data_IF_026342769767
#
_entry.id   IF_026342769767
#
_cell.length_a   1.000
_cell.length_b   1.000
_cell.length_c   1.000
_cell.angle_alpha   90.00
_cell.angle_beta   90.00
_cell.angle_gamma   90.00
#
_symmetry.space_group_name_H-M   'P 1'
#
loop_
_entity.id
_entity.type
_entity.pdbx_description
1 polymer ?
#
# COMPACT_ATOMS: atom_id res chain seq x y z
N UNK A 1 -9.88 -18.00 8.26
CA UNK A 1 -8.68 -17.37 8.66
C UNK A 1 -9.52 -16.09 8.44
N UNK A 2 -9.21 -15.42 9.71
CA UNK A 2 -10.12 -13.74 9.78
C UNK A 2 -9.12 -12.67 9.55
N UNK A 3 -9.99 -11.70 8.87
CA UNK A 3 -9.05 -10.63 8.37
C UNK A 3 -8.64 -9.79 9.20
N UNK A 4 -7.56 -9.15 8.94
CA UNK A 4 -6.62 -7.63 9.52
C UNK A 4 -6.11 -7.05 8.17
N UNK A 5 -5.47 -5.92 9.02
CA UNK A 5 -4.61 -5.16 8.06
C UNK A 5 -3.34 -5.19 8.03
N UNK A 6 -2.70 -6.47 8.89
CA UNK A 6 -1.11 -6.60 8.91
C UNK A 6 -0.99 -7.02 8.10
N UNK A 7 0.30 -7.21 7.71
CA UNK A 7 1.32 -7.89 6.64
C UNK A 7 1.44 -9.31 7.04
N UNK A 8 1.44 -9.71 7.87
CA UNK A 8 1.20 -11.08 8.14
C UNK A 8 0.40 -12.09 7.92
N UNK A 9 -0.71 -11.01 7.86
CA UNK A 9 -2.52 -11.44 7.63
C UNK A 9 -2.46 -11.62 6.45
N UNK A 10 -1.89 -10.56 5.83
CA UNK A 10 -2.13 -10.41 3.86
C UNK A 10 -0.93 -11.53 3.25
N UNK A 11 0.21 -11.47 3.91
CA UNK A 11 0.90 -13.09 3.96
C UNK A 11 0.11 -14.34 3.51
N UNK A 12 -0.60 -14.85 5.03
CA UNK A 12 -1.14 -15.84 5.19
C UNK A 12 -2.44 -16.09 4.09
N UNK A 13 -3.42 -15.09 3.75
CA UNK A 13 -4.35 -15.35 2.89
C UNK A 13 -3.72 -15.04 1.34
N UNK A 14 -2.25 -14.59 1.51
CA UNK A 14 -1.58 -14.74 -0.11
C UNK A 14 -1.29 -16.63 -0.10
N UNK A 15 -0.73 -17.30 1.19
CA UNK A 15 -0.58 -18.70 1.03
C UNK A 15 -1.75 -19.33 1.02
N UNK A 16 -3.11 -19.05 0.77
CA UNK A 16 -3.95 -20.04 1.21
C UNK A 16 -4.84 -19.65 -0.70
N UNK A 17 -4.31 -18.70 -1.30
CA UNK A 17 -4.49 -18.27 -2.76
C UNK A 17 -5.35 -17.44 -2.48
N UNK A 18 -5.91 -16.79 -1.56
CA UNK A 18 -7.30 -15.60 -0.88
C UNK A 18 -6.59 -14.23 -0.89
N UNK A 19 -5.82 -13.76 -1.34
CA UNK A 19 -4.95 -12.21 -1.15
C UNK A 19 -6.20 -11.06 -1.86
N UNK A 20 -6.28 -11.59 -2.74
CA UNK A 20 -7.43 -10.63 -3.45
C UNK A 20 -8.10 -10.33 -2.20
N UNK A 21 -9.27 -11.25 -1.96
CA UNK A 21 -10.15 -11.14 -0.68
C UNK A 21 -10.15 -10.43 0.43
N UNK A 22 -8.22 -10.55 0.97
CA UNK A 22 -7.93 -9.39 1.60
C UNK A 22 -7.27 -8.24 1.07
N UNK A 23 -7.41 -7.73 0.03
CA UNK A 23 -7.45 -6.86 -0.74
C UNK A 23 -8.45 -5.99 -0.80
N UNK A 24 -9.09 -6.69 -1.62
CA UNK A 24 -10.55 -5.99 -1.43
C UNK A 24 -11.20 -5.89 0.35
N UNK A 25 -10.80 -6.20 1.64
CA UNK A 25 -11.23 -6.07 2.49
C UNK A 25 -10.54 -5.10 3.36
N UNK A 26 -9.16 -5.17 3.06
CA UNK A 26 -8.32 -3.30 3.17
C UNK A 26 -8.40 -1.98 2.74
N UNK A 27 -8.23 -2.42 1.93
CA UNK A 27 -9.47 -0.96 0.58
C UNK A 27 -10.81 -0.42 1.29
N UNK A 28 -11.59 -1.42 1.59
CA UNK A 28 -12.63 -1.18 1.75
C UNK A 28 -13.00 -0.53 3.43
N UNK A 29 -12.10 -1.03 4.21
CA UNK A 29 -12.09 -1.15 5.88
C UNK A 29 -10.97 -0.01 5.72
N UNK A 30 -9.67 -0.68 6.36
CA UNK A 30 -8.41 0.36 6.76
C UNK A 30 -7.78 1.11 6.12
N UNK A 31 -8.01 0.98 4.62
CA UNK A 31 -7.10 1.19 3.82
C UNK A 31 -8.03 2.92 3.18
N UNK A 32 -9.22 2.73 3.33
CA UNK A 32 -10.37 3.79 3.05
C UNK A 32 -10.23 4.13 1.67
N UNK A 33 -9.79 3.30 0.52
CA UNK A 33 -9.75 3.51 -0.60
C UNK A 33 -10.67 2.39 -1.38
N UNK A 34 -11.94 2.55 -1.71
CA UNK A 34 -13.10 2.01 -1.90
C UNK A 34 -13.16 1.97 -3.51
N UNK A 35 -12.75 3.02 -3.96
CA UNK A 35 -13.10 3.05 -5.53
C UNK A 35 -11.53 2.77 -6.00
N UNK A 36 -10.64 2.14 -5.58
CA UNK A 36 -9.69 1.73 -5.85
C UNK A 36 -9.84 0.16 -5.95
N UNK A 37 -10.95 0.05 -4.78
CA UNK A 37 -10.77 -1.83 -4.41
C UNK A 37 -12.31 -2.13 -5.74
N UNK A 38 -12.96 -1.04 -6.62
CA UNK A 38 -13.95 -1.12 -7.23
C UNK A 38 -13.26 -0.97 -9.17
N UNK A 39 -12.54 -0.44 -8.97
CA UNK A 39 -11.46 -0.81 -10.22
C UNK A 39 -10.73 -1.54 -10.26
N UNK A 40 -10.38 -2.34 -8.99
CA UNK A 40 -9.55 -3.49 -9.69
C UNK A 40 -10.43 -4.58 -9.62
N UNK A 41 -11.53 -4.89 -9.52
CA UNK A 41 -12.99 -5.80 -10.11
C UNK A 41 -12.89 -5.58 -11.14
N UNK A 42 -12.67 -4.50 -12.25
CA UNK A 42 -13.33 -4.32 -13.64
C UNK A 42 -12.56 -5.55 -14.68
N UNK A 43 -10.94 -5.60 -14.11
CA UNK A 43 -10.38 -6.94 -14.73
C UNK A 43 -10.21 -8.07 -13.87
N UNK A 44 -9.80 -9.02 -14.45
CA UNK A 44 -8.78 -10.12 -13.20
C UNK A 44 -7.14 -9.36 -13.12
N UNK A 45 -6.92 -10.02 -11.24
CA UNK A 45 -5.80 -9.43 -11.12
C UNK A 45 -5.02 -10.56 -10.89
N UNK A 46 -3.72 -10.46 -10.96
CA UNK A 46 -2.65 -11.19 -10.26
C UNK A 46 -1.86 -10.54 -9.35
N UNK A 47 -2.33 -11.25 -8.16
CA UNK A 47 -1.44 -11.23 -7.24
C UNK A 47 -0.19 -11.81 -6.85
N UNK A 48 1.70 -11.50 -6.45
CA UNK A 48 2.15 -12.69 -6.33
C UNK A 48 2.45 -12.47 -4.72
N UNK A 49 1.49 -12.15 -4.04
CA UNK A 49 2.03 -11.87 -2.64
C UNK A 49 2.56 -10.90 -2.09
N UNK A 50 2.61 -10.63 -1.04
CA UNK A 50 3.42 -9.70 -0.13
C UNK A 50 5.17 -10.53 -0.02
N UNK A 51 5.89 -9.67 -1.08
CA UNK A 51 7.08 -9.79 -1.41
C UNK A 51 8.06 -8.46 -0.71
N UNK A 52 9.18 -9.16 0.08
CA UNK A 52 10.60 -8.23 0.12
C UNK A 52 11.07 -7.45 -0.74
N UNK A 53 11.22 -6.29 -1.09
CA UNK A 53 11.33 -5.83 -2.46
C UNK A 53 12.31 -4.43 -1.87
N UNK A 54 13.21 -3.64 -2.53
CA UNK A 54 13.78 -2.47 -2.77
C UNK A 54 12.57 -1.16 -2.93
N UNK A 55 12.43 -0.23 -1.87
CA UNK A 55 11.56 0.49 -1.99
C UNK A 55 11.71 1.63 -2.89
N UNK A 56 13.28 1.94 -3.19
CA UNK A 56 13.67 2.69 -4.38
C UNK A 56 13.29 1.90 -6.35
N UNK A 57 12.88 0.99 -6.21
CA UNK A 57 11.87 0.78 -6.64
C UNK A 57 10.96 0.91 -7.75
N UNK A 58 9.87 1.40 -6.46
CA UNK A 58 8.51 2.17 -6.62
C UNK A 58 8.23 3.45 -7.01
N UNK A 59 7.68 3.56 -7.81
CA UNK A 59 7.37 5.30 -7.85
C UNK A 59 6.09 5.69 -7.15
N UNK A 60 6.14 6.58 -6.36
CA UNK A 60 4.83 7.18 -6.03
C UNK A 60 3.58 7.80 -6.86
N UNK A 61 2.54 7.65 -6.64
CA UNK A 61 1.63 8.09 -7.55
C UNK A 61 0.93 8.85 -6.64
N UNK A 62 0.66 9.21 -5.63
CA UNK A 62 -0.07 9.65 -4.50
C UNK A 62 1.11 10.85 -4.09
N UNK A 63 0.86 12.50 -3.66
CA UNK A 63 1.87 13.16 -2.70
C UNK A 63 1.54 14.42 -2.76
N UNK A 64 1.99 15.52 -2.25
CA UNK A 64 1.80 17.02 -2.30
C UNK A 64 2.93 17.36 -3.29
N UNK A 65 3.66 16.83 -3.79
CA UNK A 65 4.56 17.08 -4.80
C UNK A 65 3.78 17.92 -6.42
N UNK A 66 3.94 18.75 -6.53
CA UNK A 66 2.84 19.19 -8.36
C UNK A 66 3.03 18.30 -9.77
N UNK A 67 4.27 17.33 -9.35
CA UNK A 67 4.26 15.87 -10.73
C UNK A 67 3.35 14.45 -10.23
N UNK A 68 3.12 14.96 -9.21
CA UNK A 68 2.04 14.22 -8.40
C UNK A 68 0.83 13.57 -9.13
N UNK A 69 0.82 12.40 -9.67
CA UNK A 69 -1.00 12.12 -10.46
C UNK A 69 -1.99 12.34 -9.78
N UNK A 70 -2.22 12.16 -8.34
CA UNK A 70 -2.71 12.01 -7.04
C UNK A 70 -2.13 13.09 -6.20
N UNK A 71 -2.42 14.42 -6.38
CA UNK A 71 -1.78 15.44 -5.61
C UNK A 71 -2.70 15.77 -4.11
N UNK A 72 -2.04 16.03 -2.90
CA UNK A 72 -2.65 15.93 -1.94
C UNK A 72 -2.33 17.30 -1.20
N UNK A 73 -2.89 17.11 -0.16
CA UNK A 73 -2.38 18.36 0.64
C UNK A 73 -1.20 18.07 1.47
N UNK A 74 -0.26 18.99 1.90
CA UNK A 74 1.00 18.68 1.92
C UNK A 74 1.12 18.44 3.40
N UNK A 75 0.62 19.28 4.41
CA UNK A 75 0.66 19.17 6.14
C UNK A 75 -0.39 18.05 6.21
N UNK A 76 -1.26 17.93 5.75
CA UNK A 76 -2.12 16.08 5.84
C UNK A 76 -1.02 15.51 5.80
N UNK A 77 -0.17 15.29 4.22
CA UNK A 77 0.70 14.37 3.74
C UNK A 77 1.54 14.16 4.66
N UNK A 78 2.13 15.43 5.60
CA UNK A 78 3.49 15.36 6.06
C UNK A 78 2.64 14.64 8.05
N UNK A 79 1.82 14.87 8.18
CA UNK A 79 1.21 14.69 9.39
C UNK A 79 0.93 13.05 9.11
N UNK A 80 0.70 12.55 8.22
CA UNK A 80 0.38 11.10 8.42
C UNK A 80 1.63 10.48 8.43
N UNK A 81 2.47 10.96 7.12
CA UNK A 81 3.73 10.20 7.28
C UNK A 81 4.27 9.92 8.93
N UNK A 82 4.35 11.07 9.18
CA UNK A 82 5.04 11.05 10.66
C UNK A 82 4.28 9.96 11.29
N UNK A 83 3.11 10.17 11.58
CA UNK A 83 2.54 8.90 12.59
C UNK A 83 2.56 7.67 12.14
N UNK A 84 2.80 7.09 10.36
CA UNK A 84 3.32 6.08 10.32
C UNK A 84 5.01 5.76 10.85
N UNK A 85 6.13 6.33 10.72
CA UNK A 85 6.78 6.44 10.88
C UNK A 85 7.33 5.95 12.34
N UNK A 86 6.28 6.58 13.30
CA UNK A 86 6.11 6.61 14.84
C UNK A 86 6.13 5.01 14.50
N UNK A 87 4.70 4.92 14.20
CA UNK A 87 4.34 3.27 14.45
C UNK A 87 5.34 1.99 13.93
N UNK A 88 6.54 2.92 13.30
CA UNK A 88 7.57 2.05 12.16
C UNK A 88 8.31 1.58 13.52
N UNK A 89 8.69 2.58 14.87
CA UNK A 89 9.99 2.98 15.04
C UNK A 89 9.28 1.94 16.30
N UNK A 90 8.83 1.95 16.48
CA UNK A 90 8.06 0.78 17.95
C UNK A 90 7.59 -0.79 17.51
N UNK A 91 7.65 -0.89 15.81
CA UNK A 91 7.64 -2.60 15.31
C UNK A 91 6.33 -2.78 15.42
N UNK A 92 5.67 -1.78 14.40
CA UNK A 92 4.10 -1.97 14.29
C UNK A 92 3.88 -3.10 12.61
N UNK A 93 2.87 -3.93 13.11
CA UNK A 93 2.48 -4.87 12.04
C UNK A 93 2.03 -3.61 11.11
N UNK A 94 2.76 -3.48 9.98
CA UNK A 94 1.99 -2.46 8.77
C UNK A 94 1.34 -3.12 7.60
N UNK A 95 0.35 -2.79 7.34
CA UNK A 95 -0.28 -3.58 5.80
C UNK A 95 1.03 -3.27 4.80
N UNK A 96 0.75 -3.89 4.00
CA UNK A 96 2.30 -4.26 2.74
C UNK A 96 1.37 -3.00 1.73
N UNK A 97 2.05 -2.71 0.95
CA UNK A 97 2.02 -1.41 -0.09
C UNK A 97 1.59 -2.68 -1.19
N UNK A 98 0.48 -1.82 -1.90
CA UNK A 98 -0.06 -2.26 -3.08
C UNK A 98 0.32 -1.88 -4.42
N UNK A 99 1.09 -2.40 -4.95
CA UNK A 99 1.92 -2.01 -6.26
C UNK A 99 1.36 -2.68 -7.76
N UNK A 100 1.28 -1.61 -8.51
CA UNK A 100 0.90 -2.28 -10.19
C UNK A 100 2.40 -2.05 -10.81
N UNK A 101 2.97 -3.95 -11.37
CA UNK A 101 3.58 -3.57 -12.57
C UNK A 101 2.91 -3.43 -13.93
N UNK A 102 3.40 -2.50 -14.60
CA UNK A 102 3.08 -2.09 -15.80
C UNK A 102 4.51 -1.45 -16.88
N UNK A 103 4.23 -2.05 -17.78
CA UNK A 103 5.36 -1.13 -19.11
C UNK A 103 6.60 -1.03 -18.48
N UNK A 104 7.68 -2.08 -17.67
CA UNK A 104 8.36 -2.59 -16.96
C UNK A 104 9.06 -1.43 -16.07
N UNK A 105 7.66 -0.75 -15.33
CA UNK A 105 7.78 0.02 -14.23
C UNK A 105 7.19 -0.87 -13.09
N UNK A 106 7.23 -0.14 -11.86
CA UNK A 106 6.73 -0.12 -10.71
C UNK A 106 5.95 0.92 -9.94
N UNK A 107 4.48 1.08 -10.39
CA UNK A 107 3.88 2.04 -9.35
C UNK A 107 3.21 1.76 -8.51
N UNK A 108 3.07 2.69 -7.51
CA UNK A 108 2.76 2.27 -6.10
C UNK A 108 1.44 2.90 -6.34
N UNK A 109 0.34 2.06 -6.41
CA UNK A 109 -1.24 2.47 -6.22
C UNK A 109 -1.41 2.42 -5.10
N UNK A 110 -1.14 1.82 -4.08
CA UNK A 110 -1.83 2.25 -2.47
C UNK A 110 -0.46 1.96 -1.06
N UNK A 111 -0.31 3.17 -0.83
CA UNK A 111 0.81 3.10 0.62
C UNK A 111 1.36 4.10 0.59
N UNK A 112 1.21 4.97 -0.53
CA UNK A 112 2.22 5.97 -0.77
C UNK A 112 2.62 6.84 0.62
N UNK A 113 1.79 7.28 1.53
CA UNK A 113 2.68 7.24 2.66
C UNK A 113 3.05 6.77 3.59
N UNK A 114 3.12 5.34 3.72
CA UNK A 114 3.96 4.48 3.97
C UNK A 114 5.09 3.65 3.62
N UNK A 115 5.34 4.15 2.29
CA UNK A 115 6.53 4.25 1.17
C UNK A 115 7.44 5.71 1.53
N UNK A 116 6.81 6.66 1.95
CA UNK A 116 7.43 7.40 1.80
C UNK A 116 7.99 7.49 3.86
N UNK A 117 7.23 7.25 4.42
CA UNK A 117 7.57 6.89 5.58
C UNK A 117 8.87 6.18 5.56
N UNK A 118 8.87 4.91 4.95
CA UNK A 118 10.04 3.54 5.18
C UNK A 118 11.32 4.45 4.59
N UNK A 119 10.76 4.99 3.36
CA UNK A 119 12.21 5.72 2.53
C UNK A 119 12.69 6.62 3.80
N UNK A 120 12.42 7.04 4.76
CA UNK A 120 12.58 8.06 5.69
C UNK A 120 13.00 7.42 6.72
N UNK A 121 13.48 6.25 7.30
CA UNK A 121 13.49 6.06 8.19
C UNK A 121 14.81 4.81 7.62
N UNK A 122 15.11 4.90 6.33
CA UNK A 122 16.23 4.14 5.86
C UNK A 122 16.20 2.65 5.93
#
# INVERSE_FOLDING_TARGET
MTYNQHCTTAAAFARAGRLEEWVHAYLRTDGHNEAFSDGLRLFPRHYIGPIKMPLRMFARCCGPEEHMKFRVDRDGFEARVNGIADAIRVGADLPPLIVHYADGGFELSDGNHRHEACMRLG
#
